data_IF_443763040054
#
_entry.id   IF_443763040054
#
_cell.length_a   1.000
_cell.length_b   1.000
_cell.length_c   1.000
_cell.angle_alpha   90.00
_cell.angle_beta   90.00
_cell.angle_gamma   90.00
#
_symmetry.space_group_name_H-M   'P 1'
#
loop_
_entity.id
_entity.type
_entity.pdbx_description
1 polymer ?
#
# COMPACT_ATOMS: atom_id res chain seq x y z
N UNK A 1 -2.58 15.13 -4.10
CA UNK A 1 -1.96 14.35 -5.43
C UNK A 1 -3.48 14.51 -5.86
N UNK A 2 -4.34 13.07 -5.65
CA UNK A 2 -5.15 13.04 -7.03
C UNK A 2 -6.11 14.31 -7.37
N UNK A 3 -7.04 15.07 -5.92
CA UNK A 3 -7.52 16.12 -6.41
C UNK A 3 -6.81 17.53 -6.98
N UNK A 4 -5.33 17.76 -6.44
CA UNK A 4 -4.46 18.83 -7.34
C UNK A 4 -4.14 18.17 -8.38
N UNK A 5 -3.94 17.26 -9.09
CA UNK A 5 -3.31 16.79 -10.14
C UNK A 5 -4.35 16.40 -11.33
N UNK A 6 -5.44 15.82 -10.64
CA UNK A 6 -6.19 15.07 -11.60
C UNK A 6 -7.93 15.36 -11.52
N UNK A 7 -8.05 16.31 -10.30
CA UNK A 7 -9.46 16.61 -10.35
C UNK A 7 -10.07 15.74 -9.57
N UNK A 8 -9.41 14.45 -9.41
CA UNK A 8 -10.11 13.51 -8.78
C UNK A 8 -10.40 13.57 -7.29
N UNK A 9 -11.80 13.22 -6.61
CA UNK A 9 -12.32 13.28 -5.46
C UNK A 9 -12.71 11.93 -5.02
N UNK A 10 -12.22 11.22 -3.89
CA UNK A 10 -12.71 9.79 -3.51
C UNK A 10 -13.37 9.65 -2.38
N UNK A 11 -14.49 9.67 -2.49
CA UNK A 11 -16.04 9.50 -1.76
C UNK A 11 -15.81 9.32 -0.55
N UNK A 12 -15.04 7.56 -0.47
CA UNK A 12 -14.89 7.27 1.27
C UNK A 12 -13.37 6.53 0.87
N UNK A 13 -12.60 7.21 2.21
CA UNK A 13 -11.09 6.88 2.36
C UNK A 13 -11.44 5.72 3.05
N UNK A 14 -10.41 4.96 3.80
CA UNK A 14 -9.88 4.13 4.78
C UNK A 14 -8.06 3.94 5.08
N UNK A 15 -7.60 4.52 6.07
CA UNK A 15 -6.44 5.40 6.02
C UNK A 15 -6.29 3.41 7.10
N UNK A 16 -5.45 2.81 6.61
CA UNK A 16 -5.05 2.02 6.91
C UNK A 16 -4.21 2.39 8.32
N UNK A 17 -3.25 3.01 8.27
CA UNK A 17 -2.05 3.17 9.28
C UNK A 17 -3.05 3.47 10.68
N UNK A 18 -4.21 4.21 10.46
CA UNK A 18 -4.78 4.06 11.86
C UNK A 18 -5.03 2.81 12.75
N UNK A 19 -4.78 1.77 12.54
CA UNK A 19 -4.99 1.11 13.44
C UNK A 19 -3.78 -0.05 13.95
N UNK A 20 -2.82 0.76 13.71
CA UNK A 20 -1.38 0.15 14.30
C UNK A 20 -0.39 1.19 14.68
N UNK A 21 -0.62 2.59 14.56
CA UNK A 21 0.10 3.51 15.87
C UNK A 21 0.84 4.13 14.86
N UNK A 22 1.54 4.80 14.89
CA UNK A 22 2.98 5.71 14.39
C UNK A 22 3.41 5.52 12.75
N UNK A 23 4.71 5.45 12.66
CA UNK A 23 4.94 5.20 11.36
C UNK A 23 5.56 4.14 10.86
N UNK A 24 4.52 2.84 11.09
CA UNK A 24 4.20 1.97 10.75
C UNK A 24 4.45 1.62 9.44
N UNK A 25 5.91 0.79 8.46
CA UNK A 25 5.92 0.23 6.99
C UNK A 25 4.91 -1.05 6.62
N UNK A 26 4.74 -0.51 5.52
CA UNK A 26 2.59 -1.98 4.64
C UNK A 26 3.78 -3.34 5.57
N UNK A 27 5.08 -3.26 5.13
CA UNK A 27 5.55 -4.74 5.42
C UNK A 27 5.30 -5.14 6.96
N UNK A 28 5.69 -3.86 7.76
CA UNK A 28 5.26 -3.99 8.95
C UNK A 28 3.54 -4.34 9.73
N UNK A 29 2.94 -3.66 8.81
CA UNK A 29 1.05 -3.81 9.10
C UNK A 29 1.22 -5.51 8.68
N UNK A 30 1.51 -5.86 7.34
CA UNK A 30 1.26 -7.30 6.78
C UNK A 30 1.53 -8.45 8.11
N UNK A 31 3.28 -8.22 8.73
CA UNK A 31 3.45 -8.85 9.33
C UNK A 31 2.70 -9.07 11.00
N UNK A 32 2.30 -7.86 10.93
CA UNK A 32 1.66 -7.64 12.67
C UNK A 32 -0.12 -7.95 12.63
N UNK A 33 -0.79 -7.51 11.73
CA UNK A 33 -1.66 -7.65 11.43
C UNK A 33 -2.50 -9.19 10.50
N UNK A 34 -1.50 -9.52 9.64
CA UNK A 34 -2.43 -10.77 8.94
C UNK A 34 -1.14 -11.62 8.99
N UNK A 35 -0.21 -12.09 9.91
CA UNK A 35 0.53 -12.54 10.21
C UNK A 35 1.40 -12.94 8.69
N UNK A 36 1.62 -12.27 7.64
CA UNK A 36 2.27 -12.39 6.81
C UNK A 36 3.90 -11.68 6.72
N UNK A 37 4.66 -12.43 6.76
CA UNK A 37 5.92 -12.16 7.40
C UNK A 37 6.74 -12.68 5.65
N UNK A 38 8.10 -11.78 5.99
CA UNK A 38 9.30 -12.11 4.64
C UNK A 38 8.79 -11.29 3.41
N UNK A 39 7.60 -10.41 3.88
CA UNK A 39 7.55 -9.59 3.02
C UNK A 39 8.62 -8.85 2.60
N UNK A 40 9.64 -7.92 1.66
CA UNK A 40 10.69 -7.18 1.72
C UNK A 40 10.05 -6.38 0.25
N UNK A 41 9.64 -4.86 0.31
CA UNK A 41 9.72 -4.50 -1.04
C UNK A 41 11.10 -3.92 -0.94
N UNK A 42 12.00 -3.72 -2.14
CA UNK A 42 12.81 -2.77 -2.58
C UNK A 42 12.63 -1.49 -2.63
N UNK A 43 13.41 -1.18 -1.24
CA UNK A 43 13.77 0.43 -1.54
C UNK A 43 13.71 1.39 -2.87
N UNK A 44 14.79 0.48 -3.33
CA UNK A 44 15.33 1.16 -4.76
C UNK A 44 14.35 1.38 -6.03
N UNK A 45 13.59 0.09 -5.74
CA UNK A 45 12.67 0.12 -7.37
C UNK A 45 11.36 1.23 -6.56
N UNK A 46 11.17 1.51 -5.52
CA UNK A 46 10.36 2.54 -4.78
C UNK A 46 11.03 3.68 -5.21
N UNK A 47 12.21 4.16 -4.88
CA UNK A 47 12.62 5.38 -5.55
C UNK A 47 12.87 5.81 -7.32
N UNK A 48 12.57 4.45 -7.88
CA UNK A 48 12.88 4.91 -9.44
C UNK A 48 11.75 5.89 -9.99
N UNK A 49 12.25 5.94 -11.21
CA UNK A 49 10.98 6.81 -12.36
C UNK A 49 9.76 6.21 -12.04
N UNK A 50 8.80 6.60 -12.09
CA UNK A 50 7.81 5.95 -12.25
C UNK A 50 6.61 6.43 -13.17
N UNK A 51 6.65 7.67 -13.13
CA UNK A 51 6.48 8.68 -14.62
C UNK A 51 7.03 8.22 -15.95
N UNK A 52 6.53 7.20 -16.30
CA UNK A 52 7.62 6.62 -17.86
C UNK A 52 6.11 5.63 -18.63
N UNK A 53 6.38 5.64 -19.67
CA UNK A 53 5.40 5.11 -20.50
C UNK A 53 5.33 3.91 -20.42
N UNK A 54 6.21 2.99 -20.11
CA UNK A 54 6.04 1.18 -19.33
C UNK A 54 7.16 1.24 -18.33
N UNK A 55 6.84 0.25 -17.28
CA UNK A 55 7.20 -0.54 -16.23
C UNK A 55 8.13 -1.32 -17.09
N UNK A 56 9.00 -1.64 -15.94
CA UNK A 56 9.68 -2.74 -15.50
C UNK A 56 9.23 -3.97 -14.63
N UNK A 57 9.62 -5.50 -14.95
CA UNK A 57 9.13 -6.13 -14.58
C UNK A 57 9.55 -6.22 -12.95
N UNK A 58 10.22 -5.33 -12.55
CA UNK A 58 10.38 -5.13 -10.77
C UNK A 58 8.91 -4.01 -10.46
N UNK A 59 9.33 -3.31 -11.05
CA UNK A 59 7.99 -1.75 -10.73
C UNK A 59 6.65 -2.48 -11.04
N UNK A 60 6.48 -3.72 -12.18
CA UNK A 60 4.98 -4.70 -12.04
C UNK A 60 5.15 -4.97 -10.86
N UNK A 61 5.97 -5.94 -10.64
CA UNK A 61 6.11 -6.85 -9.12
C UNK A 61 6.06 -5.79 -8.01
N UNK A 62 6.37 -4.73 -7.30
CA UNK A 62 6.18 -4.07 -6.44
C UNK A 62 4.88 -3.56 -6.40
N UNK A 63 4.12 -2.85 -7.75
CA UNK A 63 3.06 -2.28 -7.46
C UNK A 63 1.90 -3.60 -7.17
N UNK A 64 1.99 -4.93 -7.66
CA UNK A 64 1.10 -6.10 -7.61
C UNK A 64 1.07 -6.35 -5.80
N UNK A 65 2.52 -6.63 -5.22
CA UNK A 65 2.57 -6.88 -4.05
C UNK A 65 1.53 -5.64 -3.21
N UNK A 66 1.75 -4.24 -3.45
CA UNK A 66 1.47 -2.71 -2.86
C UNK A 66 -0.54 -3.08 -2.55
N UNK A 67 -0.88 -3.65 -3.94
CA UNK A 67 -2.16 -3.56 -4.10
C UNK A 67 -2.60 -4.83 -3.54
N UNK A 68 -2.14 -5.98 -3.52
CA UNK A 68 -2.63 -6.98 -2.65
C UNK A 68 -2.57 -6.59 -0.94
N UNK A 69 -1.36 -6.50 -0.99
CA UNK A 69 -1.39 -6.01 1.05
C UNK A 69 -2.22 -5.28 1.23
N UNK A 70 -2.37 -3.75 0.45
CA UNK A 70 -3.63 -2.50 0.46
C UNK A 70 -4.78 -3.62 0.27
N UNK A 71 -5.25 -4.03 -0.16
CA UNK A 71 -6.30 -4.95 0.05
C UNK A 71 -6.63 -5.93 1.25
N UNK A 72 -5.77 -6.33 1.28
CA UNK A 72 -5.56 -7.59 2.29
C UNK A 72 -5.67 -6.48 3.96
N UNK A 73 -4.93 -5.55 4.03
CA UNK A 73 -5.05 -4.87 5.17
C UNK A 73 -6.31 -3.98 5.81
N UNK A 74 -7.24 -3.48 4.31
CA UNK A 74 -8.47 -2.75 4.41
C UNK A 74 -9.51 -3.41 4.55
N UNK A 75 -9.44 -4.71 4.22
CA UNK A 75 -10.61 -5.89 4.56
C UNK A 75 -10.37 -6.27 6.43
N UNK A 76 -8.92 -6.10 6.76
CA UNK A 76 -8.78 -6.55 7.87
C UNK A 76 -9.25 -5.67 8.76
N UNK A 77 -8.99 -3.95 8.59
CA UNK A 77 -9.03 -3.01 9.11
C UNK A 77 -10.84 -2.95 8.87
N UNK A 78 -11.34 -3.04 8.17
CA UNK A 78 -13.22 -2.58 8.15
C UNK A 78 -13.48 -4.16 9.06
N UNK A 79 -13.10 -5.22 9.70
CA UNK A 79 -13.82 -6.31 10.23
C UNK A 79 -13.36 -6.18 12.14
N UNK A 80 -11.93 -5.42 12.61
CA UNK A 80 -12.01 -4.57 13.40
C UNK A 80 -12.66 -3.86 13.97
N UNK A 81 -13.60 -3.01 13.09
CA UNK A 81 -14.44 -1.67 13.35
C UNK A 81 -15.94 -1.84 13.55
N UNK A 82 -16.46 -3.58 13.20
CA UNK A 82 -17.63 -4.14 13.51
C UNK A 82 -17.72 -4.94 15.02
#
# INVERSE_FOLDING_TARGET
MLRAHYGLDVATTLQLRGGVGGNASMEEMAARLLGIRGVKKSRKVGTTKWDRETLSKKQVRYVCLDAFLSRRLGVHARRSEQ
#
